data_IF_250100413346
#
_entry.id   IF_250100413346
#
_cell.length_a   1.000
_cell.length_b   1.000
_cell.length_c   1.000
_cell.angle_alpha   90.00
_cell.angle_beta   90.00
_cell.angle_gamma   90.00
#
_symmetry.space_group_name_H-M   'P 1'
#
loop_
_entity.id
_entity.type
_entity.pdbx_description
1 polymer ?
#
# COMPACT_ATOMS: atom_id res chain seq x y z
N UNK A 1 -11.34 -1.71 55.61
CA UNK A 1 -11.92 -0.77 54.14
C UNK A 1 -10.13 -0.53 54.16
N UNK A 2 -10.04 -0.98 52.89
CA UNK A 2 -8.59 -0.55 52.40
C UNK A 2 -8.48 -0.98 50.70
N UNK A 3 -8.48 -0.21 49.98
CA UNK A 3 -8.58 -0.96 48.47
C UNK A 3 -7.35 -1.96 48.39
N UNK A 4 -7.62 -2.80 47.34
CA UNK A 4 -7.45 -2.75 45.65
C UNK A 4 -6.38 -2.99 44.86
N UNK A 5 -5.86 -3.84 44.07
CA UNK A 5 -5.03 -3.76 43.02
C UNK A 5 -5.62 -5.08 42.56
N UNK A 6 -6.45 -5.25 41.24
CA UNK A 6 -6.95 -6.59 40.60
C UNK A 6 -6.27 -5.54 39.02
N UNK A 7 -4.81 -5.95 39.55
CA UNK A 7 -4.49 -5.87 38.12
C UNK A 7 -4.85 -7.09 36.25
N UNK A 8 -5.98 -6.25 35.93
CA UNK A 8 -6.53 -7.14 34.80
C UNK A 8 -5.57 -6.45 33.62
N UNK A 9 -4.82 -7.79 33.33
CA UNK A 9 -4.25 -7.91 31.42
C UNK A 9 -4.91 -7.27 30.86
N UNK A 10 -4.90 -6.55 30.28
CA UNK A 10 -5.42 -5.86 28.87
C UNK A 10 -4.95 -6.37 27.84
N UNK A 11 -5.37 -7.57 27.29
CA UNK A 11 -5.57 -8.08 26.14
C UNK A 11 -5.50 -7.65 24.95
N UNK A 12 -3.99 -7.05 24.28
CA UNK A 12 -4.07 -6.41 23.00
C UNK A 12 -4.82 -6.92 22.12
N UNK A 13 -5.60 -6.22 21.43
CA UNK A 13 -6.74 -6.53 20.51
C UNK A 13 -5.88 -6.85 19.35
N UNK A 14 -5.28 -8.10 18.65
CA UNK A 14 -4.90 -7.70 17.46
C UNK A 14 -5.73 -6.84 16.62
N UNK A 15 -5.55 -6.33 15.83
CA UNK A 15 -6.00 -5.55 14.60
C UNK A 15 -5.91 -6.39 13.73
N UNK A 16 -7.39 -7.14 13.61
CA UNK A 16 -8.22 -7.74 12.51
C UNK A 16 -8.37 -7.02 11.24
N UNK A 17 -6.98 -7.62 10.06
CA UNK A 17 -7.44 -6.74 8.76
C UNK A 17 -8.72 -6.99 8.69
N UNK A 18 -9.21 -5.57 8.28
CA UNK A 18 -10.88 -5.58 7.29
C UNK A 18 -10.64 -6.46 5.78
N UNK A 19 -11.58 -7.54 6.22
CA UNK A 19 -11.74 -8.54 5.34
C UNK A 19 -12.50 -7.83 4.44
N UNK A 20 -12.74 -7.07 4.25
CA UNK A 20 -13.85 -6.23 3.17
C UNK A 20 -13.09 -5.16 2.89
N UNK A 21 -11.72 -4.71 2.50
CA UNK A 21 -10.83 -4.07 1.67
C UNK A 21 -10.54 -4.09 0.66
N UNK A 22 -10.59 -3.47 -0.77
CA UNK A 22 -10.24 -3.60 -1.70
C UNK A 22 -8.46 -4.67 -2.10
N UNK A 23 -8.98 -6.16 -2.62
CA UNK A 23 -7.67 -6.33 -3.09
C UNK A 23 -6.22 -5.22 -4.00
N UNK A 24 -5.25 -5.15 -3.32
CA UNK A 24 -4.18 -4.75 -4.41
C UNK A 24 -3.46 -5.45 -5.18
N UNK A 25 -4.71 -5.29 -6.60
CA UNK A 25 -4.17 -6.24 -7.50
C UNK A 25 -3.32 -6.25 -8.44
N UNK A 26 -2.27 -7.18 -8.80
CA UNK A 26 -1.46 -7.71 -10.13
C UNK A 26 -1.88 -8.45 -10.93
N UNK A 27 -1.18 -8.25 -12.13
CA UNK A 27 -2.08 -9.32 -13.21
C UNK A 27 -0.60 -10.41 -13.62
N UNK A 28 -0.61 -11.28 -13.56
CA UNK A 28 0.18 -12.34 -14.10
C UNK A 28 -0.24 -12.88 -15.35
N UNK A 29 0.95 -12.93 -16.14
CA UNK A 29 0.84 -13.48 -17.71
C UNK A 29 1.39 -14.93 -18.13
N UNK A 30 0.98 -15.50 -18.62
CA UNK A 30 1.30 -16.61 -19.80
C UNK A 30 2.97 -16.77 -19.25
N UNK A 31 3.77 -15.70 -19.48
CA UNK A 31 5.67 -15.95 -19.43
C UNK A 31 5.56 -16.03 -18.20
N UNK A 32 4.89 -15.99 -17.56
CA UNK A 32 5.10 -16.13 -15.98
C UNK A 32 5.34 -14.44 -15.20
N UNK A 33 5.54 -13.62 -16.53
CA UNK A 33 5.78 -11.77 -15.89
C UNK A 33 4.83 -11.42 -15.03
N UNK A 34 4.96 -10.45 -13.88
CA UNK A 34 3.25 -10.34 -13.38
C UNK A 34 3.68 -8.74 -13.73
N UNK A 35 2.77 -8.05 -13.55
CA UNK A 35 3.07 -6.40 -14.09
C UNK A 35 1.83 -5.69 -12.91
N UNK A 36 2.62 -4.81 -12.33
CA UNK A 36 1.85 -3.39 -11.54
C UNK A 36 1.77 -2.04 -12.13
N UNK A 37 0.51 -1.84 -12.48
CA UNK A 37 -0.35 -1.78 -12.63
C UNK A 37 -0.91 -3.17 -13.33
N UNK A 38 -2.01 -3.34 -13.66
CA UNK A 38 -2.44 -4.78 -14.51
C UNK A 38 -2.79 -3.96 -16.16
N UNK A 39 -2.42 -4.67 -17.12
CA UNK A 39 -2.60 -4.60 -18.13
C UNK A 39 -3.05 -5.27 -18.87
N UNK A 40 -3.65 -4.72 -20.39
CA UNK A 40 -5.06 -5.96 -21.40
C UNK A 40 -3.73 -6.69 -21.49
N UNK A 41 -2.67 -6.45 -22.09
CA UNK A 41 -1.50 -6.98 -23.24
C UNK A 41 -0.36 -7.19 -22.10
N UNK A 42 0.04 -8.23 -21.66
CA UNK A 42 1.67 -7.77 -21.25
C UNK A 42 2.98 -7.92 -21.71
N UNK A 43 3.58 -8.52 -20.99
CA UNK A 43 5.39 -8.06 -21.77
C UNK A 43 5.42 -9.31 -23.23
N UNK A 44 5.04 -10.10 -22.71
CA UNK A 44 4.36 -11.47 -23.87
C UNK A 44 4.08 -11.53 -25.12
N UNK A 45 3.38 -10.42 -25.22
CA UNK A 45 1.91 -9.89 -25.93
C UNK A 45 0.27 -10.80 -25.59
N UNK A 46 0.23 -11.51 -24.41
CA UNK A 46 -0.51 -11.97 -24.08
C UNK A 46 -1.65 -11.46 -23.07
N UNK A 47 -3.04 -11.95 -23.23
CA UNK A 47 -3.61 -11.52 -22.09
C UNK A 47 -3.04 -11.77 -20.83
N UNK A 48 -3.75 -11.18 -19.74
CA UNK A 48 -3.27 -11.63 -18.34
C UNK A 48 -4.27 -13.28 -18.11
N UNK A 49 -3.56 -14.19 -17.53
CA UNK A 49 -4.14 -15.44 -16.89
C UNK A 49 -4.58 -15.67 -15.48
N UNK A 50 -4.14 -14.46 -14.37
CA UNK A 50 -4.35 -14.61 -13.12
C UNK A 50 -4.36 -13.35 -12.38
N UNK A 51 -5.18 -12.84 -11.86
CA UNK A 51 -4.83 -11.56 -10.50
C UNK A 51 -4.74 -12.37 -9.45
N UNK A 52 -3.27 -11.24 -8.82
CA UNK A 52 -2.60 -11.66 -7.72
C UNK A 52 -2.93 -10.76 -6.50
N UNK A 53 -2.99 -10.77 -5.64
CA UNK A 53 -3.25 -9.78 -4.80
C UNK A 53 -1.99 -9.45 -3.78
N UNK A 54 -1.20 -8.16 -4.04
CA UNK A 54 -0.17 -7.56 -3.52
C UNK A 54 -0.12 -7.50 -1.80
N UNK A 55 -1.53 -7.61 -1.57
CA UNK A 55 -1.82 -7.22 0.00
C UNK A 55 -1.10 -8.55 0.99
N UNK A 56 -1.20 -9.62 0.08
CA UNK A 56 -1.02 -10.77 0.86
C UNK A 56 0.83 -11.12 0.77
N UNK A 57 1.58 -10.31 1.09
CA UNK A 57 2.78 -9.64 0.77
C UNK A 57 3.51 -8.84 1.18
N UNK A 58 4.20 -8.65 1.59
CA UNK A 58 5.28 -7.35 2.29
C UNK A 58 6.20 -7.75 0.99
N UNK A 59 6.78 -5.47 1.00
CA UNK A 59 7.89 -5.53 -0.20
C UNK A 59 8.84 -4.80 0.60
N UNK A 60 10.03 -4.47 -0.22
CA UNK A 60 11.52 -4.31 0.08
C UNK A 60 11.70 -2.99 -0.58
N UNK A 61 11.69 -1.62 0.27
CA UNK A 61 12.14 0.03 -0.10
C UNK A 61 12.72 -0.26 -0.74
N UNK A 62 12.83 -0.29 -2.49
CA UNK A 62 14.00 -0.01 -3.25
C UNK A 62 14.29 1.30 -3.40
N UNK A 63 13.71 2.30 -3.26
CA UNK A 63 13.92 4.03 -2.88
C UNK A 63 12.78 4.52 -2.39
N UNK A 64 13.30 5.60 -1.63
CA UNK A 64 12.31 6.71 -1.09
C UNK A 64 12.69 8.22 -1.36
N UNK A 65 11.53 9.40 -1.10
CA UNK A 65 11.59 10.78 -1.07
C UNK A 65 10.73 11.24 -0.23
N UNK A 66 11.10 12.42 0.40
CA UNK A 66 9.67 13.25 0.74
C UNK A 66 9.84 14.20 0.48
N UNK A 67 7.94 14.78 -0.29
CA UNK A 67 7.57 15.74 -0.84
C UNK A 67 7.16 16.81 0.27
N UNK A 68 7.69 18.20 0.45
CA UNK A 68 7.62 19.06 1.48
C UNK A 68 6.15 20.01 0.84
N UNK A 69 5.86 20.34 -0.22
CA UNK A 69 5.75 21.36 -1.30
C UNK A 69 4.79 20.65 -1.83
N UNK A 70 3.41 19.73 -1.45
CA UNK A 70 2.46 19.12 -1.92
C UNK A 70 1.66 20.00 -2.68
N UNK A 71 1.17 19.14 -3.82
CA UNK A 71 -0.25 19.77 -4.53
C UNK A 71 -1.56 19.78 -3.37
N UNK A 72 -2.44 20.55 -3.51
CA UNK A 72 -3.57 21.29 -2.80
C UNK A 72 -4.25 19.29 -2.94
N UNK A 73 -4.50 18.83 -1.74
CA UNK A 73 -5.29 17.93 -0.87
C UNK A 73 -4.52 17.11 -0.54
N UNK A 74 -3.42 16.91 -1.21
CA UNK A 74 -2.33 15.73 -0.67
C UNK A 74 -1.46 16.00 0.92
N UNK A 75 -1.67 15.22 1.60
CA UNK A 75 -1.10 15.18 2.86
C UNK A 75 0.65 15.86 2.60
N UNK A 76 1.15 17.03 3.62
CA UNK A 76 2.36 18.09 3.77
C UNK A 76 2.70 17.46 5.01
N UNK A 77 4.22 17.06 5.12
CA UNK A 77 4.73 15.98 3.92
C UNK A 77 4.54 15.28 3.28
N UNK A 78 4.58 14.88 2.50
CA UNK A 78 4.15 13.38 1.02
C UNK A 78 5.24 12.67 1.69
N UNK A 79 5.69 11.02 2.32
CA UNK A 79 6.40 10.21 2.11
C UNK A 79 5.84 9.50 0.77
N UNK A 80 6.68 9.37 -0.16
CA UNK A 80 6.60 8.17 -1.29
C UNK A 80 7.86 7.41 -1.31
N UNK A 81 7.42 6.22 -1.65
CA UNK A 81 8.44 5.22 -1.99
C UNK A 81 8.20 4.34 -3.33
N UNK A 82 9.21 3.88 -3.72
CA UNK A 82 8.96 2.66 -4.46
C UNK A 82 8.98 1.76 -3.59
N UNK A 83 8.72 -0.09 -4.13
CA UNK A 83 8.78 -0.64 -3.34
C UNK A 83 9.00 -2.05 -4.36
N UNK A 84 9.99 -3.34 -4.15
CA UNK A 84 9.17 -4.47 -5.09
C UNK A 84 9.24 -5.84 -3.99
N UNK A 85 8.16 -6.39 -4.33
CA UNK A 85 7.01 -7.48 -3.55
C UNK A 85 8.16 -8.79 -4.56
N UNK A 86 8.75 -9.47 -3.98
CA UNK A 86 8.95 -11.07 -4.43
C UNK A 86 7.47 -11.84 -4.36
N UNK A 87 7.12 -12.22 -5.57
CA UNK A 87 5.67 -12.79 -5.55
C UNK A 87 6.33 -14.39 -6.49
N UNK A 88 6.22 -15.61 -5.90
CA UNK A 88 7.04 -16.64 -6.15
C UNK A 88 8.22 -16.59 -7.18
N UNK A 89 9.22 -15.51 -6.65
CA UNK A 89 10.54 -15.35 -7.28
C UNK A 89 10.61 -14.33 -8.35
N UNK A 90 9.40 -13.73 -8.70
CA UNK A 90 9.05 -13.09 -9.37
C UNK A 90 8.98 -11.26 -9.16
N UNK A 91 9.86 -10.29 -9.39
CA UNK A 91 9.42 -8.81 -8.60
C UNK A 91 8.50 -8.21 -9.15
N UNK A 92 7.65 -7.59 -8.77
CA UNK A 92 6.73 -6.74 -8.26
C UNK A 92 7.06 -5.17 -8.19
N UNK A 93 7.07 -4.14 -9.15
CA UNK A 93 7.46 -2.75 -8.60
C UNK A 93 5.84 -2.23 -8.36
N UNK A 94 6.16 -1.21 -7.17
CA UNK A 94 4.66 -0.55 -7.21
C UNK A 94 5.58 1.06 -6.22
N UNK A 95 4.58 2.12 -6.44
CA UNK A 95 4.98 3.09 -6.08
C UNK A 95 3.27 3.74 -5.21
N UNK A 96 4.12 4.34 -4.30
CA UNK A 96 2.90 4.67 -3.37
C UNK A 96 3.42 5.82 -2.07
N UNK A 97 2.13 6.43 -1.40
CA UNK A 97 2.42 6.89 -0.23
C UNK A 97 3.21 6.61 1.18
N UNK A 98 3.75 6.55 1.69
CA UNK A 98 4.20 6.07 2.59
C UNK A 98 3.53 6.47 4.71
N UNK A 99 3.83 5.49 5.16
CA UNK A 99 2.32 6.20 6.21
C UNK A 99 3.06 7.32 7.48
N UNK A 100 5.15 6.63 6.93
CA UNK A 100 5.50 7.42 8.02
C UNK A 100 6.96 7.82 7.34
N UNK A 101 7.75 9.11 7.22
CA UNK A 101 9.17 9.32 6.83
C UNK A 101 10.17 8.80 7.20
N UNK A 102 10.39 7.58 8.35
CA UNK A 102 11.08 6.75 8.71
C UNK A 102 11.25 5.64 7.92
N UNK A 103 11.84 5.95 6.61
CA UNK A 103 12.34 4.82 5.68
C UNK A 103 13.47 5.06 5.13
N UNK A 104 14.56 3.62 5.15
CA UNK A 104 15.22 3.43 4.70
C UNK A 104 15.18 2.62 3.42
N UNK A 105 16.54 2.60 2.13
CA UNK A 105 16.16 1.65 1.59
C UNK A 105 16.99 -0.36 2.26
N UNK A 106 16.15 -1.13 1.60
CA UNK A 106 15.84 -2.59 2.05
C UNK A 106 15.09 -2.63 3.46
N UNK A 107 14.22 -1.46 4.15
CA UNK A 107 13.20 -1.79 4.61
C UNK A 107 11.66 -2.73 4.50
N UNK A 108 11.34 -3.36 4.92
CA UNK A 108 10.03 -4.09 4.66
C UNK A 108 9.10 -3.09 4.79
N UNK A 109 8.20 -3.43 3.97
CA UNK A 109 6.73 -2.97 4.23
C UNK A 109 6.01 -3.41 3.95
N UNK A 110 4.20 -3.76 4.40
CA UNK A 110 3.04 -4.02 4.02
C UNK A 110 2.04 -2.88 2.95
N UNK A 111 1.74 -3.38 2.15
CA UNK A 111 0.59 -2.34 1.85
C UNK A 111 -0.72 -2.18 3.00
N UNK A 112 -0.98 -0.69 2.77
CA UNK A 112 -2.38 -0.67 3.90
C UNK A 112 -3.37 -0.07 3.11
N UNK A 113 -4.67 -0.45 3.22
CA UNK A 113 -5.86 0.40 2.50
C UNK A 113 -5.86 1.52 2.90
N UNK A 114 -6.08 2.91 2.40
CA UNK A 114 -6.65 3.96 3.12
C UNK A 114 -7.39 4.73 2.09
N UNK A 115 -8.74 5.00 2.68
CA UNK A 115 -10.30 5.37 2.04
C UNK A 115 -9.71 6.67 1.56
N UNK A 116 -9.22 7.18 2.14
CA UNK A 116 -8.68 8.96 1.16
C UNK A 116 -7.63 8.92 1.14
N UNK A 117 -6.69 8.72 0.18
CA UNK A 117 -5.38 9.54 -0.25
C UNK A 117 -4.89 10.32 -0.18
N UNK A 118 -5.86 11.61 -0.87
CA UNK A 118 -5.84 13.13 -0.94
C UNK A 118 -7.61 13.69 -0.77
N UNK A 119 -7.62 14.77 -0.41
CA UNK A 119 -8.80 15.12 0.14
C UNK A 119 -9.38 15.98 -1.26
N UNK A 120 -10.66 15.21 -1.22
CA UNK A 120 -11.19 15.59 -2.89
C UNK A 120 -12.09 16.52 -2.71
N UNK A 121 -12.14 17.75 -2.20
CA UNK A 121 -12.76 19.10 -2.01
C UNK A 121 -11.18 20.37 -2.08
N UNK A 122 -10.21 20.18 -1.50
CA UNK A 122 -8.81 20.85 -2.02
C UNK A 122 -8.30 19.98 -3.88
N UNK A 123 -8.67 19.23 -4.16
CA UNK A 123 -8.31 18.94 -5.48
C UNK A 123 -8.68 19.82 -6.87
N UNK A 124 -8.16 19.39 -8.04
CA UNK A 124 -8.43 20.35 -8.97
C UNK A 124 -9.36 19.50 -9.68
N UNK A 125 -9.45 18.44 -9.40
CA UNK A 125 -10.03 17.60 -10.61
C UNK A 125 -11.85 17.57 -10.09
N UNK A 126 -12.77 17.09 -10.64
CA UNK A 126 -14.37 17.04 -10.01
C UNK A 126 -14.12 15.67 -9.37
N UNK A 127 -14.91 16.33 -8.07
CA UNK A 127 -14.98 15.04 -6.78
C UNK A 127 -15.18 13.67 -7.61
N UNK A 128 -16.25 13.69 -8.34
CA UNK A 128 -17.29 12.39 -8.68
C UNK A 128 -16.22 11.73 -9.84
N UNK A 129 -15.27 12.34 -10.42
CA UNK A 129 -14.76 11.85 -11.62
C UNK A 129 -13.12 10.74 -11.35
N UNK A 130 -13.07 10.36 -9.88
CA UNK A 130 -12.32 9.38 -9.96
C UNK A 130 -12.46 8.49 -8.30
N UNK A 131 -11.73 7.97 -7.86
CA UNK A 131 -11.60 7.40 -6.84
C UNK A 131 -10.70 7.81 -6.12
N UNK A 132 -10.82 7.96 -4.72
CA UNK A 132 -9.72 8.60 -4.10
C UNK A 132 -9.33 7.84 -2.51
N UNK A 133 -9.73 6.46 -2.42
CA UNK A 133 -8.98 5.85 -1.82
C UNK A 133 -7.88 5.08 -2.87
N UNK A 134 -6.96 4.02 -1.66
CA UNK A 134 -6.11 3.21 -2.29
C UNK A 134 -5.44 2.97 -1.34
N UNK A 135 -3.98 2.56 -1.28
CA UNK A 135 -2.58 1.36 -1.18
C UNK A 135 -1.63 3.03 -0.66
N UNK A 136 -1.20 2.71 0.82
CA UNK A 136 0.07 2.99 1.31
C UNK A 136 0.92 2.54 2.14
N UNK A 137 2.05 2.51 1.86
CA UNK A 137 3.17 1.55 2.78
C UNK A 137 3.21 1.50 4.03
N UNK A 138 3.25 0.65 4.98
CA UNK A 138 3.80 0.84 6.35
C UNK A 138 4.87 -0.53 6.65
N UNK A 139 5.73 0.30 7.58
CA UNK A 139 7.01 -0.40 7.62
C UNK A 139 6.56 -1.09 8.98
N UNK A 140 6.98 -2.34 8.63
CA UNK A 140 6.44 -3.68 9.35
C UNK A 140 7.08 -3.73 10.65
N UNK A 141 8.05 -3.43 10.90
CA UNK A 141 9.04 -3.37 12.09
C UNK A 141 7.71 -2.63 13.83
#
# INVERSE_FOLDING_TARGET
MRAGNETTRETAVADGGDDDAPAFEAARYPDGSITYPSHPVGPGGEAPVETVDLSEYTAEVVTWTTSTATPPGVREPNHVAIVEFDVDGEPVRAIGQATTGDLERGDEVEPVYCDQLRDPEAGIREPASQEWDGFRFRPVE
#
